data_IF_094176021783
#
_entry.id   IF_094176021783
#
_cell.length_a   1.000
_cell.length_b   1.000
_cell.length_c   1.000
_cell.angle_alpha   90.00
_cell.angle_beta   90.00
_cell.angle_gamma   90.00
#
_symmetry.space_group_name_H-M   'P 1'
#
loop_
_entity.id
_entity.type
_entity.pdbx_description
1 polymer ?
#
# COMPACT_ATOMS: atom_id res chain seq x y z
N UNK A 1 3.02 23.08 6.65
CA UNK A 1 2.08 23.34 5.19
C UNK A 1 0.94 23.87 5.65
N UNK A 2 0.47 24.59 4.85
CA UNK A 2 -1.22 25.10 5.03
C UNK A 2 -1.64 25.03 3.66
N UNK A 3 -2.95 24.88 3.76
CA UNK A 3 -3.96 24.94 2.07
C UNK A 3 -5.39 25.28 2.41
N UNK A 4 -6.09 26.22 1.92
CA UNK A 4 -7.23 26.09 1.92
C UNK A 4 -8.50 25.38 1.39
N UNK A 5 -9.65 24.88 2.17
CA UNK A 5 -10.33 23.81 1.75
C UNK A 5 -11.91 24.82 1.99
N UNK A 6 -12.98 24.34 0.96
CA UNK A 6 -13.74 25.12 1.52
C UNK A 6 -14.19 26.12 2.38
N UNK A 7 -13.21 27.27 2.03
CA UNK A 7 -13.38 28.54 2.94
C UNK A 7 -12.28 28.50 4.30
N UNK A 8 -12.16 27.15 4.67
CA UNK A 8 -11.46 26.91 5.86
C UNK A 8 -9.95 26.32 5.66
N UNK A 9 -9.23 27.38 6.55
CA UNK A 9 -7.23 27.09 6.11
C UNK A 9 -7.73 25.53 7.21
N UNK A 10 -7.00 24.98 6.45
CA UNK A 10 -6.24 23.69 7.04
C UNK A 10 -4.73 23.85 7.34
N UNK A 11 -4.19 23.69 8.39
CA UNK A 11 -2.86 23.80 8.85
C UNK A 11 -1.83 22.40 9.48
N UNK A 12 -1.19 21.89 8.79
CA UNK A 12 -0.44 20.78 9.25
C UNK A 12 0.90 21.06 10.02
N UNK A 13 0.78 20.70 11.37
CA UNK A 13 2.10 20.63 12.33
C UNK A 13 2.62 19.39 12.44
N UNK A 14 4.27 19.45 12.08
CA UNK A 14 4.50 18.10 12.03
C UNK A 14 5.69 18.33 10.94
N UNK A 15 5.86 18.74 9.97
CA UNK A 15 6.78 18.55 8.48
C UNK A 15 7.80 19.16 9.32
N UNK A 16 9.32 18.93 10.10
CA UNK A 16 10.23 19.88 9.95
C UNK A 16 10.78 19.39 8.19
N UNK A 17 10.36 20.61 7.41
CA UNK A 17 11.36 20.86 6.11
C UNK A 17 11.39 22.60 5.61
N UNK A 18 12.67 23.34 6.16
CA UNK A 18 12.92 24.75 5.80
C UNK A 18 12.51 24.92 4.63
N UNK A 19 11.77 24.20 3.64
CA UNK A 19 11.54 24.71 2.42
C UNK A 19 10.14 24.19 2.40
N UNK A 20 9.27 25.66 2.63
CA UNK A 20 8.16 25.58 1.45
C UNK A 20 8.07 24.98 0.76
N UNK A 21 7.24 23.39 0.46
CA UNK A 21 6.81 22.99 -0.80
C UNK A 21 6.00 23.53 -1.21
N UNK A 22 6.16 24.37 -2.24
CA UNK A 22 5.60 25.22 -3.24
C UNK A 22 5.38 24.54 -3.97
N UNK A 23 3.59 24.07 -4.25
CA UNK A 23 3.04 23.16 -4.99
C UNK A 23 3.24 23.71 -6.31
N UNK A 24 3.86 23.97 -7.26
CA UNK A 24 4.35 23.85 -9.15
C UNK A 24 3.20 23.35 -9.27
N UNK A 25 2.09 23.75 -9.35
CA UNK A 25 1.16 22.86 -10.48
C UNK A 25 1.47 23.06 -11.80
N UNK A 26 1.69 22.20 -12.40
CA UNK A 26 2.88 22.14 -13.77
C UNK A 26 1.91 22.76 -14.69
N UNK A 27 2.39 24.17 -15.02
CA UNK A 27 1.81 24.79 -15.55
C UNK A 27 1.75 24.40 -17.40
N UNK A 28 0.56 24.07 -17.77
CA UNK A 28 0.32 24.09 -19.03
C UNK A 28 1.06 23.68 -20.08
N UNK A 29 2.16 23.31 -19.39
CA UNK A 29 3.26 22.28 -21.13
C UNK A 29 3.06 20.91 -21.06
N UNK A 30 2.28 20.33 -21.58
CA UNK A 30 1.67 19.11 -21.32
C UNK A 30 3.44 18.09 -20.83
N UNK A 31 4.41 18.22 -22.16
CA UNK A 31 5.87 17.90 -22.03
C UNK A 31 6.72 17.89 -20.75
N UNK A 32 6.40 18.41 -19.32
CA UNK A 32 7.11 17.73 -18.23
C UNK A 32 6.28 17.22 -17.20
N UNK A 33 4.41 17.07 -17.67
CA UNK A 33 3.59 15.75 -16.97
C UNK A 33 3.78 14.46 -17.65
N UNK A 34 4.21 14.75 -19.09
CA UNK A 34 4.47 13.23 -19.48
C UNK A 34 5.52 12.56 -19.39
N UNK A 35 6.70 13.58 -19.64
CA UNK A 35 8.38 13.14 -19.18
C UNK A 35 7.89 12.62 -17.55
N UNK A 36 7.63 13.51 -16.78
CA UNK A 36 7.70 12.51 -15.61
C UNK A 36 6.22 11.47 -15.51
N UNK A 37 5.42 11.57 -16.09
CA UNK A 37 4.60 9.92 -15.83
C UNK A 37 5.66 9.22 -16.30
N UNK A 38 6.11 9.58 -17.55
CA UNK A 38 7.38 8.21 -18.42
C UNK A 38 8.49 7.87 -16.99
N UNK A 39 9.33 8.61 -16.41
CA UNK A 39 9.96 8.79 -15.58
C UNK A 39 9.86 7.41 -14.56
N UNK A 40 8.51 8.09 -14.43
CA UNK A 40 7.81 7.39 -12.53
C UNK A 40 6.55 6.29 -13.19
N UNK A 41 6.76 5.69 -14.65
CA UNK A 41 6.07 5.07 -15.18
C UNK A 41 5.70 3.44 -14.04
N UNK A 42 7.03 3.05 -13.82
CA UNK A 42 6.59 2.46 -12.46
C UNK A 42 5.91 2.31 -11.44
N UNK A 43 6.02 3.27 -11.00
CA UNK A 43 5.21 3.45 -9.79
C UNK A 43 4.05 2.93 -10.13
N UNK A 44 3.27 3.31 -10.88
CA UNK A 44 2.08 2.61 -11.17
C UNK A 44 1.68 1.32 -12.00
N UNK A 45 3.10 0.64 -12.02
CA UNK A 45 2.69 -0.94 -12.10
C UNK A 45 1.93 -1.45 -11.14
N UNK A 46 1.24 -2.68 -11.41
CA UNK A 46 0.91 -3.35 -10.03
C UNK A 46 2.16 -4.34 -9.41
N UNK A 47 2.57 -3.71 -8.27
CA UNK A 47 3.59 -4.45 -7.31
C UNK A 47 3.32 -5.37 -7.38
N UNK A 48 4.64 -6.41 -8.16
CA UNK A 48 5.27 -7.93 -7.92
C UNK A 48 5.67 -8.38 -7.14
N UNK A 49 5.35 -9.38 -6.13
CA UNK A 49 6.31 -9.37 -4.57
C UNK A 49 5.77 -8.48 -3.55
N UNK A 50 6.31 -9.12 -2.62
CA UNK A 50 6.99 -8.34 -1.62
C UNK A 50 7.71 -7.18 -1.36
N UNK A 51 7.20 -5.89 -0.60
CA UNK A 51 8.37 -4.77 -1.02
C UNK A 51 9.13 -5.09 -0.40
N UNK A 52 10.96 -4.44 -0.77
CA UNK A 52 11.67 -4.26 0.01
C UNK A 52 12.01 -4.37 1.41
N UNK A 53 12.90 -5.05 1.78
CA UNK A 53 12.91 -5.10 3.22
C UNK A 53 13.63 -3.84 3.75
N UNK A 54 12.59 -3.54 4.66
CA UNK A 54 13.26 -1.85 5.16
C UNK A 54 13.59 -2.12 6.66
N UNK A 55 14.23 -1.06 7.17
CA UNK A 55 15.00 -0.86 8.39
C UNK A 55 13.97 -1.28 9.71
N UNK A 56 12.52 -0.96 10.04
CA UNK A 56 11.50 -1.21 10.37
C UNK A 56 10.99 -2.54 9.64
N UNK A 57 11.18 -3.43 10.80
CA UNK A 57 10.23 -5.21 11.10
C UNK A 57 9.05 -4.65 11.91
N UNK A 58 7.53 -4.77 11.47
CA UNK A 58 6.58 -4.55 12.01
C UNK A 58 6.75 -6.31 13.06
N UNK A 59 6.09 -6.32 14.05
CA UNK A 59 5.99 -7.79 14.47
C UNK A 59 5.10 -7.62 15.51
N UNK A 60 4.17 -8.39 15.51
CA UNK A 60 3.02 -8.44 16.50
C UNK A 60 3.02 -8.99 17.90
N UNK A 61 2.95 -8.19 18.72
CA UNK A 61 3.14 -8.37 19.58
C UNK A 61 1.93 -9.14 20.80
N UNK A 62 2.39 -10.69 21.03
CA UNK A 62 1.14 -10.66 21.64
C UNK A 62 1.53 -10.81 23.39
N UNK A 63 0.32 -11.02 24.12
CA UNK A 63 0.51 -10.99 25.48
C UNK A 63 1.25 -12.44 25.89
N UNK A 64 2.03 -11.86 27.24
CA UNK A 64 2.63 -12.77 27.34
C UNK A 64 1.87 -13.91 28.37
N UNK A 65 1.90 -15.49 27.91
CA UNK A 65 1.10 -16.91 28.09
C UNK A 65 0.05 -16.85 27.46
N UNK A 66 -0.33 -16.22 26.11
CA UNK A 66 -0.98 -16.62 24.71
C UNK A 66 -0.79 -17.87 24.03
N UNK A 67 -1.19 -18.67 23.81
CA UNK A 67 -1.47 -19.91 23.09
C UNK A 67 -1.77 -19.71 21.55
N UNK A 68 -1.16 -20.50 20.99
CA UNK A 68 -1.89 -20.45 19.43
C UNK A 68 -3.50 -21.11 19.62
N UNK A 69 -4.05 -20.34 18.65
CA UNK A 69 -5.70 -20.67 18.01
C UNK A 69 -5.46 -21.21 16.94
N UNK A 70 -6.23 -22.69 16.78
CA UNK A 70 -6.01 -23.21 15.73
C UNK A 70 -7.89 -23.54 15.17
N UNK A 71 -8.29 -22.66 14.39
CA UNK A 71 -9.80 -22.57 14.18
C UNK A 71 -10.16 -23.85 12.67
N UNK A 72 -10.97 -24.56 13.17
CA UNK A 72 -11.68 -25.46 11.54
C UNK A 72 -12.21 -24.21 10.25
N UNK A 73 -11.50 -24.29 8.92
CA UNK A 73 -12.21 -24.11 8.42
C UNK A 73 -13.61 -23.49 8.19
N UNK A 74 -14.44 -23.00 7.62
CA UNK A 74 -15.34 -22.54 7.49
C UNK A 74 -16.08 -23.46 6.14
N UNK A 75 -17.57 -23.89 5.94
CA UNK A 75 -18.10 -24.01 4.60
C UNK A 75 -18.82 -22.86 4.02
N UNK A 76 -17.90 -23.10 2.49
CA UNK A 76 -18.83 -22.31 1.55
C UNK A 76 -19.29 -23.06 0.75
N UNK A 77 -20.09 -22.09 -0.11
CA UNK A 77 -20.81 -22.66 -1.42
C UNK A 77 -19.91 -23.49 -2.15
N UNK A 78 -20.14 -24.08 -3.31
CA UNK A 78 -18.89 -24.05 -4.37
C UNK A 78 -18.52 -23.17 -5.59
N UNK A 79 -19.48 -22.12 -5.79
CA UNK A 79 -19.13 -20.19 -6.40
C UNK A 79 -18.21 -20.04 -5.43
N UNK A 80 -18.18 -19.81 -4.31
CA UNK A 80 -17.31 -19.09 -3.51
C UNK A 80 -16.06 -19.65 -3.14
N UNK A 81 -16.00 -20.52 -2.96
CA UNK A 81 -14.64 -21.42 -2.69
C UNK A 81 -14.04 -21.25 -4.26
N UNK A 82 -14.67 -21.80 -5.73
CA UNK A 82 -13.62 -21.73 -6.86
C UNK A 82 -12.73 -20.18 -7.20
N UNK A 83 -13.72 -18.96 -6.84
CA UNK A 83 -13.47 -17.64 -6.99
C UNK A 83 -12.31 -17.79 -5.93
N UNK A 84 -12.51 -17.83 -4.50
CA UNK A 84 -11.26 -18.03 -3.30
C UNK A 84 -9.93 -18.53 -3.75
N UNK A 85 -10.18 -19.99 -4.28
CA UNK A 85 -8.72 -20.56 -4.62
C UNK A 85 -8.60 -20.28 -6.01
N UNK A 86 -8.69 -19.20 -7.16
CA UNK A 86 -8.77 -18.61 -7.82
C UNK A 86 -7.93 -17.43 -7.66
N UNK A 87 -8.88 -16.47 -6.28
CA UNK A 87 -7.56 -15.63 -5.99
C UNK A 87 -6.49 -15.75 -5.16
N UNK A 88 -6.27 -17.13 -4.44
CA UNK A 88 -5.12 -17.59 -3.41
C UNK A 88 -4.54 -17.94 -4.66
N UNK A 89 -4.55 -18.40 -6.08
CA UNK A 89 -3.39 -19.20 -6.79
C UNK A 89 -3.07 -17.31 -7.42
N UNK A 90 -3.61 -16.66 -7.47
CA UNK A 90 -3.06 -15.31 -7.91
C UNK A 90 -2.02 -14.92 -6.74
N UNK A 91 -2.50 -14.39 -6.18
CA UNK A 91 -1.81 -13.75 -4.62
C UNK A 91 -0.59 -14.69 -4.36
N UNK A 92 -0.52 -16.33 -4.63
CA UNK A 92 0.84 -17.59 -4.74
C UNK A 92 1.64 -16.56 -5.74
N UNK A 93 0.89 -17.01 -6.62
CA UNK A 93 2.22 -16.02 -7.87
C UNK A 93 2.23 -14.88 -8.01
N UNK A 94 1.74 -13.84 -7.43
CA UNK A 94 2.60 -12.67 -7.24
C UNK A 94 3.17 -12.11 -6.01
N UNK A 95 3.42 -13.85 -4.84
CA UNK A 95 4.27 -13.84 -3.76
C UNK A 95 3.96 -13.13 -2.86
N UNK A 96 2.70 -12.44 -2.73
CA UNK A 96 2.11 -11.68 -1.43
C UNK A 96 1.71 -12.77 -0.40
N UNK A 97 1.30 -13.75 -0.47
CA UNK A 97 1.08 -15.39 0.42
C UNK A 97 2.36 -16.05 -0.14
N UNK A 98 2.21 -17.48 1.00
CA UNK A 98 3.33 -18.29 0.27
C UNK A 98 2.82 -19.58 1.60
N UNK A 99 3.07 -20.71 1.30
CA UNK A 99 2.82 -22.05 2.28
C UNK A 99 4.06 -21.55 3.41
N UNK A 100 2.94 -22.15 5.26
CA UNK A 100 3.70 -21.62 5.97
C UNK A 100 4.32 -23.25 6.23
N UNK A 101 6.17 -23.63 6.23
CA UNK A 101 7.01 -24.70 7.02
C UNK A 101 6.34 -25.16 8.39
#
# INVERSE_FOLDING_TARGET
MSFGHAGKRVTWKGVHSSTSPTLHAINHNNELLDSLLTEFAVLFEEPQGLPPMRHIHHRIRLVAGTDAVAVRPYRYAHIQKDELERQCDDMLRRGVIRPST
#
